data_IF_955005997122
#
_entry.id   IF_955005997122
#
_cell.length_a   1.000
_cell.length_b   1.000
_cell.length_c   1.000
_cell.angle_alpha   90.00
_cell.angle_beta   90.00
_cell.angle_gamma   90.00
#
_symmetry.space_group_name_H-M   'P 1'
#
loop_
_entity.id
_entity.type
_entity.pdbx_description
1 polymer ?
#
# COMPACT_ATOMS: atom_id res chain seq x y z
N UNK A 1 -7.12 -22.70 -21.28
CA UNK A 1 -7.78 -21.87 -22.30
C UNK A 1 -6.63 -20.79 -21.62
N UNK A 2 -6.08 -19.89 -22.46
CA UNK A 2 -5.20 -18.77 -21.78
C UNK A 2 -6.08 -17.89 -21.30
N UNK A 3 -5.77 -17.35 -19.81
CA UNK A 3 -6.73 -16.73 -18.94
C UNK A 3 -6.55 -15.33 -19.74
N UNK A 4 -7.47 -14.69 -19.97
CA UNK A 4 -7.37 -13.35 -20.79
C UNK A 4 -7.41 -11.94 -19.82
N UNK A 5 -6.43 -11.80 -19.22
CA UNK A 5 -6.49 -10.66 -18.43
C UNK A 5 -7.57 -9.32 -18.75
N UNK A 6 -8.67 -8.93 -17.88
CA UNK A 6 -9.80 -7.92 -17.89
C UNK A 6 -8.96 -7.12 -18.46
N UNK A 7 -7.69 -6.02 -17.70
CA UNK A 7 -6.89 -5.55 -18.30
C UNK A 7 -6.76 -5.23 -19.43
N UNK A 8 -6.68 -6.02 -20.52
CA UNK A 8 -6.11 -6.21 -21.11
C UNK A 8 -7.23 -5.84 -22.72
N UNK A 9 -8.56 -5.81 -21.82
CA UNK A 9 -9.44 -5.05 -22.59
C UNK A 9 -9.57 -3.80 -22.91
N UNK A 10 -9.01 -2.75 -22.07
CA UNK A 10 -9.00 -1.45 -21.86
C UNK A 10 -7.37 -0.98 -22.74
N UNK A 11 -8.02 -0.24 -23.66
CA UNK A 11 -6.90 0.71 -24.57
C UNK A 11 -7.32 2.36 -24.58
N UNK A 12 -6.24 3.14 -24.68
CA UNK A 12 -6.09 4.36 -25.27
C UNK A 12 -6.85 4.53 -26.42
N UNK A 13 -7.38 6.04 -25.92
CA UNK A 13 -8.01 6.35 -27.12
C UNK A 13 -7.16 6.53 -28.51
N UNK A 14 -7.80 6.47 -29.39
CA UNK A 14 -6.95 6.83 -31.06
C UNK A 14 -5.53 8.03 -30.56
N UNK A 15 -4.89 7.79 -31.19
CA UNK A 15 -3.55 8.54 -30.60
C UNK A 15 -3.08 9.32 -29.20
N UNK A 16 -3.72 8.48 -28.08
CA UNK A 16 -3.19 8.64 -26.64
C UNK A 16 -2.56 7.47 -25.95
N UNK A 17 -2.01 7.79 -25.10
CA UNK A 17 -1.53 6.30 -24.31
C UNK A 17 -2.12 6.53 -22.75
N UNK A 18 -2.39 5.69 -22.11
CA UNK A 18 -2.59 5.36 -20.95
C UNK A 18 -1.27 5.40 -19.86
N UNK A 19 -1.54 6.64 -18.69
CA UNK A 19 -0.78 6.79 -17.69
C UNK A 19 -1.59 5.86 -16.46
N UNK A 20 -0.52 5.58 -16.09
CA UNK A 20 -1.19 5.11 -14.33
C UNK A 20 0.04 5.48 -13.39
N UNK A 21 -0.03 6.08 -12.27
CA UNK A 21 -0.10 6.34 -10.71
C UNK A 21 -0.07 5.77 -10.12
N UNK A 22 0.55 4.74 -9.55
CA UNK A 22 0.52 4.11 -8.27
C UNK A 22 1.19 4.44 -7.08
N UNK A 23 0.47 4.23 -5.78
CA UNK A 23 1.08 4.58 -4.47
C UNK A 23 2.18 3.39 -4.40
N UNK A 24 3.05 3.62 -4.04
CA UNK A 24 4.17 2.10 -3.86
C UNK A 24 4.31 1.87 -2.72
N UNK A 25 3.23 0.73 -2.10
CA UNK A 25 3.39 0.34 -1.10
C UNK A 25 2.59 1.22 0.06
N UNK A 26 1.64 2.05 -0.14
CA UNK A 26 1.12 3.19 0.53
C UNK A 26 0.60 2.58 1.59
N UNK A 27 -0.01 1.57 2.08
CA UNK A 27 -0.02 1.36 3.31
C UNK A 27 0.84 0.60 4.28
N UNK A 28 2.60 -0.16 3.74
CA UNK A 28 3.22 -0.05 4.53
C UNK A 28 4.16 0.96 4.98
N UNK A 29 4.14 2.19 4.37
CA UNK A 29 4.55 3.67 4.82
C UNK A 29 3.86 3.95 6.14
N UNK A 30 2.27 3.91 5.55
CA UNK A 30 1.75 4.33 7.12
C UNK A 30 1.98 3.68 8.20
N UNK A 31 1.78 2.45 8.30
CA UNK A 31 1.88 1.24 9.28
C UNK A 31 3.41 1.48 9.64
N UNK A 32 4.64 1.54 9.12
CA UNK A 32 6.18 1.98 9.56
C UNK A 32 6.00 3.05 10.37
N UNK A 33 5.64 4.84 9.99
CA UNK A 33 5.53 5.26 10.92
C UNK A 33 4.28 5.23 11.72
N UNK A 34 3.23 4.86 11.66
CA UNK A 34 2.17 4.81 12.93
C UNK A 34 2.85 3.71 14.06
N UNK A 35 3.19 2.71 13.86
CA UNK A 35 4.28 1.72 14.71
C UNK A 35 5.51 2.51 15.31
N UNK A 36 5.88 3.21 14.42
CA UNK A 36 7.32 3.97 14.24
C UNK A 36 8.06 2.45 14.32
N UNK A 37 8.18 1.40 13.60
CA UNK A 37 9.01 0.25 13.34
C UNK A 37 10.41 0.70 12.74
N UNK A 38 11.57 1.07 13.08
CA UNK A 38 12.85 0.97 12.73
C UNK A 38 12.98 0.16 11.74
N UNK A 39 12.80 -0.99 11.19
CA UNK A 39 13.16 -2.07 10.53
C UNK A 39 12.24 -2.18 9.26
N UNK A 40 10.96 -1.52 9.73
CA UNK A 40 10.26 -1.59 8.36
C UNK A 40 10.55 -0.04 7.58
N UNK A 41 10.71 0.86 8.40
CA UNK A 41 10.75 2.56 8.11
C UNK A 41 12.57 2.00 7.11
N UNK A 42 12.87 1.65 7.52
CA UNK A 42 15.05 0.90 7.21
C UNK A 42 14.27 0.63 5.48
N UNK A 43 13.71 -0.51 5.64
CA UNK A 43 13.67 -1.38 4.52
C UNK A 43 12.61 -0.42 3.26
N UNK A 44 11.92 0.13 3.84
CA UNK A 44 11.23 1.02 2.94
C UNK A 44 11.75 1.79 1.95
N UNK A 45 12.74 2.79 2.96
CA UNK A 45 13.41 3.72 2.53
C UNK A 45 15.20 3.12 1.45
N UNK A 46 15.38 1.97 1.89
CA UNK A 46 16.38 1.71 1.21
C UNK A 46 16.15 0.20 0.57
N UNK A 47 15.13 0.01 -0.12
CA UNK A 47 15.11 -0.98 -0.90
C UNK A 47 13.46 -1.48 -1.24
N UNK A 48 13.73 -2.62 -1.16
CA UNK A 48 12.35 -3.66 -1.28
C UNK A 48 11.90 -3.99 0.34
N UNK A 49 10.58 -3.75 0.10
CA UNK A 49 10.32 -4.06 1.78
C UNK A 49 9.93 -5.89 1.43
N UNK A 50 9.47 -6.32 0.85
CA UNK A 50 9.05 -7.46 0.57
C UNK A 50 10.26 -8.43 0.50
N UNK A 51 11.10 -8.30 -0.19
CA UNK A 51 12.50 -8.92 -0.14
C UNK A 51 13.53 -8.56 1.29
N UNK A 52 13.54 -7.16 1.76
CA UNK A 52 13.89 -7.60 3.37
C UNK A 52 13.54 -8.21 3.98
N UNK A 53 12.26 -8.48 4.25
CA UNK A 53 11.55 -9.33 5.18
C UNK A 53 11.61 -10.96 4.86
N UNK A 54 11.64 -10.96 3.30
CA UNK A 54 12.39 -12.55 3.10
C UNK A 54 13.34 -12.53 3.25
N UNK A 55 14.46 -12.07 3.31
CA UNK A 55 15.92 -12.51 3.59
C UNK A 55 15.91 -12.08 4.91
N UNK A 56 15.65 -11.51 5.91
CA UNK A 56 16.11 -10.70 7.13
C UNK A 56 15.06 -11.70 7.94
N UNK A 57 13.67 -11.56 7.86
CA UNK A 57 12.83 -11.78 9.16
C UNK A 57 12.52 -14.26 8.74
N UNK A 58 12.27 -14.06 7.20
CA UNK A 58 11.73 -15.21 7.00
C UNK A 58 12.47 -16.43 6.69
N UNK A 59 13.79 -16.60 5.94
CA UNK A 59 14.63 -16.99 5.16
C UNK A 59 15.73 -17.20 5.90
N UNK A 60 16.41 -16.02 6.68
CA UNK A 60 17.70 -15.66 7.31
C UNK A 60 18.75 -15.81 5.87
N UNK A 61 18.51 -15.17 4.87
CA UNK A 61 19.27 -15.60 3.31
C UNK A 61 19.96 -13.71 3.08
N UNK A 62 21.06 -13.81 2.50
CA UNK A 62 21.61 -12.54 1.99
C UNK A 62 20.27 -11.91 1.04
N UNK A 63 20.70 -10.66 0.48
CA UNK A 63 19.09 -10.29 -0.50
C UNK A 63 19.44 -10.62 -1.73
N UNK A 64 20.76 -10.96 -2.72
CA UNK A 64 20.85 -11.26 -3.48
C UNK A 64 20.16 -13.00 -3.70
N UNK A 65 19.94 -13.66 -2.85
CA UNK A 65 19.97 -15.05 -2.87
C UNK A 65 18.38 -15.21 -2.68
N UNK A 66 17.37 -13.96 -2.43
CA UNK A 66 16.12 -13.94 -2.24
C UNK A 66 15.10 -14.47 -3.97
N UNK A 67 15.05 -15.27 -3.70
CA UNK A 67 14.04 -15.98 -4.94
C UNK A 67 12.37 -15.63 -5.24
N UNK A 68 12.00 -15.09 -5.91
CA UNK A 68 10.61 -14.61 -6.57
C UNK A 68 9.79 -15.59 -5.69
N UNK A 69 10.07 -16.84 -5.13
CA UNK A 69 9.05 -17.45 -4.35
C UNK A 69 9.36 -17.04 -3.09
N UNK A 70 10.55 -16.72 -2.08
CA UNK A 70 10.69 -15.78 -1.41
C UNK A 70 10.01 -14.60 -1.08
N UNK A 71 10.31 -13.30 -1.75
CA UNK A 71 9.87 -12.32 -1.91
C UNK A 71 8.32 -12.43 -2.09
N UNK A 72 7.59 -13.25 -2.59
CA UNK A 72 6.42 -14.12 -2.55
C UNK A 72 6.09 -14.20 -1.55
N UNK A 73 6.42 -14.64 -0.54
CA UNK A 73 6.29 -15.06 0.81
C UNK A 73 6.95 -13.77 2.03
N UNK A 74 7.18 -13.10 1.30
CA UNK A 74 7.45 -12.02 2.12
C UNK A 74 6.59 -11.23 2.23
N UNK A 75 5.80 -10.76 0.75
CA UNK A 75 4.89 -9.88 0.18
C UNK A 75 3.55 -10.31 1.27
N UNK A 76 3.16 -11.77 1.30
CA UNK A 76 2.21 -12.38 1.93
C UNK A 76 2.06 -11.98 3.06
N UNK A 77 3.06 -12.38 4.14
CA UNK A 77 3.65 -11.90 5.44
C UNK A 77 3.03 -10.63 5.90
N UNK A 78 3.87 -9.35 5.06
CA UNK A 78 3.68 -8.17 5.16
C UNK A 78 2.05 -7.54 4.99
N UNK A 79 1.38 -8.24 4.00
CA UNK A 79 -0.29 -7.62 4.30
C UNK A 79 -0.51 -8.00 5.14
N UNK A 80 -0.22 -10.09 5.31
CA UNK A 80 -1.46 -11.15 6.72
C UNK A 80 -0.99 -9.58 8.02
N UNK A 81 -0.05 -10.04 8.47
CA UNK A 81 0.84 -9.79 9.83
C UNK A 81 0.31 -8.52 10.61
N UNK A 82 0.32 -7.31 9.38
CA UNK A 82 0.51 -5.88 9.93
C UNK A 82 -1.05 -5.96 10.57
N UNK A 83 -2.35 -6.65 9.83
CA UNK A 83 -3.90 -6.44 10.48
C UNK A 83 -4.29 -7.78 11.34
N UNK A 84 -3.18 -8.04 12.29
CA UNK A 84 -3.64 -8.96 13.58
C UNK A 84 -3.78 -10.64 12.91
N UNK A 85 -3.58 -11.18 11.31
CA UNK A 85 -4.24 -12.02 10.82
C UNK A 85 -2.99 -12.95 11.62
N UNK A 86 -3.74 -14.22 12.32
CA UNK A 86 -3.00 -15.39 12.68
C UNK A 86 -2.41 -16.06 11.76
N UNK A 87 -1.34 -17.18 12.33
CA UNK A 87 -0.93 -17.94 11.24
C UNK A 87 -1.48 -19.17 10.36
N UNK A 88 -2.64 -18.99 11.55
CA UNK A 88 -4.03 -20.51 10.46
C UNK A 88 -4.49 -19.81 9.57
N UNK A 89 -4.88 -18.51 9.76
CA UNK A 89 -5.78 -17.53 8.92
C UNK A 89 -4.37 -17.66 7.31
N UNK A 90 -3.74 -16.99 7.60
CA UNK A 90 -2.62 -16.96 6.69
C UNK A 90 -1.79 -17.57 5.60
N UNK A 91 -1.89 -19.05 6.44
CA UNK A 91 -1.90 -20.23 5.43
C UNK A 91 -2.97 -20.85 5.15
N UNK A 92 -4.22 -20.18 5.36
CA UNK A 92 -5.52 -20.25 4.43
C UNK A 92 -5.51 -19.55 3.07
N UNK A 93 -4.89 -18.43 3.68
CA UNK A 93 -4.78 -17.38 2.69
C UNK A 93 -3.95 -17.70 1.30
N UNK A 94 -2.65 -17.92 1.87
CA UNK A 94 -1.68 -18.26 1.00
C UNK A 94 -1.77 -19.18 0.26
N UNK A 95 -2.19 -20.46 0.82
CA UNK A 95 -2.38 -21.64 0.12
C UNK A 95 -3.93 -21.56 -0.99
N UNK A 96 -4.37 -20.17 -0.45
CA UNK A 96 -5.88 -20.54 -1.76
C UNK A 96 -5.24 -19.89 -2.82
N UNK A 97 -3.86 -19.21 -2.98
CA UNK A 97 -3.47 -18.96 -4.23
C UNK A 97 -2.45 -19.60 -5.38
N UNK A 98 -2.12 -21.29 -3.98
CA UNK A 98 -1.40 -21.60 -4.47
C UNK A 98 -1.29 -22.31 -6.15
N UNK A 99 -1.91 -21.83 -6.86
CA UNK A 99 -2.55 -22.27 -8.33
C UNK A 99 -1.90 -21.18 -9.40
N UNK A 100 -1.56 -20.06 -8.80
CA UNK A 100 -0.89 -19.29 -9.32
C UNK A 100 0.50 -18.99 -9.09
N UNK A 101 1.41 -18.48 -10.80
CA UNK A 101 3.07 -17.85 -9.98
C UNK A 101 3.03 -17.13 -9.04
N UNK A 102 3.90 -17.32 -8.19
CA UNK A 102 5.21 -17.81 -8.03
C UNK A 102 4.99 -19.54 -7.72
N UNK A 103 3.77 -20.18 -7.37
CA UNK A 103 3.20 -21.29 -6.53
C UNK A 103 3.54 -21.46 -5.48
N UNK A 104 3.08 -21.10 -4.44
CA UNK A 104 3.42 -21.25 -2.66
C UNK A 104 2.58 -22.32 -1.91
N UNK A 105 2.98 -23.40 -1.38
CA UNK A 105 1.89 -24.32 -0.78
C UNK A 105 2.65 -23.71 1.11
N UNK A 106 2.51 -23.65 1.93
CA UNK A 106 3.14 -23.56 3.42
C UNK A 106 2.73 -24.79 4.31
N UNK A 107 3.07 -25.40 5.16
CA UNK A 107 2.45 -25.88 5.91
C UNK A 107 2.14 -25.26 7.24
N UNK A 108 1.44 -26.16 8.20
CA UNK A 108 0.95 -25.32 9.16
C UNK A 108 2.03 -24.39 9.90
N UNK A 109 2.51 -25.46 10.52
CA UNK A 109 4.74 -25.19 10.88
C UNK A 109 5.03 -24.30 10.46
N UNK A 110 5.55 -24.69 9.27
CA UNK A 110 6.07 -22.83 8.49
C UNK A 110 5.23 -21.44 8.58
N UNK A 111 3.85 -21.79 8.36
CA UNK A 111 3.50 -20.06 8.57
C UNK A 111 3.08 -19.89 10.45
N UNK A 112 2.96 -20.72 10.99
CA UNK A 112 3.72 -20.42 12.71
C UNK A 112 5.10 -19.83 13.05
N UNK A 113 5.68 -20.35 12.37
CA UNK A 113 7.20 -19.80 12.43
C UNK A 113 8.13 -18.57 11.56
N UNK A 114 6.90 -18.47 10.31
CA UNK A 114 7.12 -17.06 9.23
C UNK A 114 6.26 -16.44 10.30
N UNK A 115 5.05 -16.34 10.52
CA UNK A 115 4.35 -15.29 11.79
C UNK A 115 4.68 -15.20 12.50
N UNK A 116 5.45 -15.71 13.65
CA UNK A 116 6.74 -15.22 14.32
C UNK A 116 7.56 -14.35 14.13
N UNK A 117 8.48 -14.81 13.28
CA UNK A 117 9.72 -14.56 12.87
C UNK A 117 9.64 -13.20 12.24
N UNK A 118 8.13 -12.46 11.71
CA UNK A 118 7.83 -11.56 11.02
C UNK A 118 7.52 -10.56 12.21
N UNK A 119 6.99 -11.06 13.33
CA UNK A 119 6.56 -9.86 14.40
C UNK A 119 7.68 -9.83 15.01
N UNK A 120 9.04 -10.47 15.38
CA UNK A 120 10.00 -10.40 15.78
C UNK A 120 10.95 -9.80 14.90
N UNK A 121 10.67 -9.48 14.04
CA UNK A 121 11.87 -8.67 13.10
C UNK A 121 10.94 -7.18 13.02
N UNK A 122 9.70 -6.88 12.99
CA UNK A 122 8.96 -5.89 13.31
C UNK A 122 8.10 -5.43 14.45
N UNK A 123 9.12 -5.44 15.68
CA UNK A 123 8.74 -5.56 17.12
C UNK A 123 7.25 -4.42 17.69
N UNK A 124 7.78 -3.59 16.75
CA UNK A 124 6.45 -1.86 17.39
C UNK A 124 5.39 -2.24 16.92
N UNK A 125 4.99 -2.93 15.35
CA UNK A 125 3.84 -3.14 15.38
C UNK A 125 2.76 -4.00 16.04
N UNK A 126 3.72 -5.31 16.95
CA UNK A 126 2.96 -5.77 18.20
C UNK A 126 2.66 -5.55 19.45
N UNK A 127 4.17 -4.70 19.70
CA UNK A 127 4.09 -4.86 20.99
C UNK A 127 3.80 -3.07 21.84
N UNK A 128 3.74 -2.37 20.38
CA UNK A 128 3.35 -0.80 20.82
C UNK A 128 2.08 -0.45 20.19
N UNK A 129 1.93 -0.55 18.87
CA UNK A 129 1.24 0.10 17.84
C UNK A 129 -0.36 -0.65 18.20
N UNK A 130 -0.29 -2.10 18.56
CA UNK A 130 -1.51 -2.96 18.55
C UNK A 130 -1.87 -2.45 20.05
N UNK A 131 -1.06 -2.45 20.89
CA UNK A 131 -1.32 -2.27 22.35
C UNK A 131 -2.23 -0.84 22.41
N UNK A 132 -1.59 0.04 21.75
CA UNK A 132 -1.59 1.50 21.69
C UNK A 132 -3.90 1.45 21.07
N UNK A 133 -3.49 0.72 20.15
CA UNK A 133 -4.70 0.68 19.35
C UNK A 133 -6.26 -0.17 20.57
N UNK A 134 -5.93 -1.17 21.38
CA UNK A 134 -6.53 -1.62 22.33
C UNK A 134 -6.53 -0.88 23.73
N UNK A 135 -5.77 0.24 24.00
CA UNK A 135 -6.25 0.99 24.66
C UNK A 135 -6.74 2.18 24.57
N UNK A 136 -7.30 2.77 22.84
CA UNK A 136 -8.31 3.62 22.06
C UNK A 136 -9.21 2.69 22.25
N UNK A 137 -9.81 1.58 22.18
CA UNK A 137 -10.73 0.37 21.76
C UNK A 137 -11.21 0.72 23.51
N UNK A 138 -10.23 0.37 24.77
CA UNK A 138 -10.79 0.90 25.88
C UNK A 138 -11.41 1.49 26.61
N UNK A 139 -11.03 2.86 26.09
CA UNK A 139 -11.23 4.59 26.45
C UNK A 139 -12.87 4.54 25.51
N UNK A 140 -12.57 4.88 24.62
CA UNK A 140 -13.51 5.59 23.40
C UNK A 140 -14.20 4.52 22.00
N UNK A 141 -13.44 3.93 22.07
CA UNK A 141 -13.12 3.25 20.50
C UNK A 141 -13.32 4.10 19.79
N UNK A 142 -12.63 5.24 19.54
CA UNK A 142 -12.30 6.01 18.49
C UNK A 142 -10.92 6.05 17.88
N UNK A 143 -10.71 6.38 16.71
CA UNK A 143 -9.28 6.42 16.05
C UNK A 143 -9.81 7.85 14.96
N UNK A 144 -8.45 8.08 15.24
CA UNK A 144 -8.31 9.44 14.31
C UNK A 144 -7.51 9.58 13.97
N UNK A 145 -7.63 9.57 12.29
CA UNK A 145 -6.38 9.15 11.12
C UNK A 145 -5.65 10.50 11.00
N UNK A 146 -4.23 10.18 10.40
CA UNK A 146 -3.42 11.67 10.14
C UNK A 146 -4.42 12.79 9.74
N UNK A 147 -5.22 12.88 8.94
CA UNK A 147 -5.71 14.06 8.46
C UNK A 147 -6.83 14.18 9.31
N UNK A 148 -7.04 13.86 10.68
CA UNK A 148 -7.94 14.41 11.82
C UNK A 148 -9.42 13.63 11.28
N UNK A 149 -9.77 12.69 10.63
CA UNK A 149 -11.10 12.15 10.67
C UNK A 149 -11.19 11.30 11.24
N UNK A 150 -12.23 11.57 12.05
CA UNK A 150 -12.88 10.57 13.08
C UNK A 150 -13.18 9.78 12.96
N UNK A 151 -13.25 8.30 13.52
CA UNK A 151 -13.91 7.01 13.52
C UNK A 151 -15.07 6.27 14.91
N UNK A 152 -15.36 6.10 15.19
CA UNK A 152 -16.24 5.35 16.20
C UNK A 152 -16.88 3.87 16.03
N UNK A 153 -16.05 2.91 16.72
CA UNK A 153 -15.97 1.37 16.34
C UNK A 153 -17.43 1.26 17.29
N UNK A 154 -18.09 0.61 16.95
CA UNK A 154 -19.53 -0.29 17.90
C UNK A 154 -19.31 -1.65 17.60
N UNK A 155 -18.16 -2.42 17.14
CA UNK A 155 -18.17 -3.76 17.42
C UNK A 155 -18.07 -4.49 18.60
N UNK A 156 -18.32 -5.41 18.88
CA UNK A 156 -18.22 -6.22 20.33
C UNK A 156 -17.14 -6.29 20.59
N UNK A 157 -16.46 -6.23 21.70
CA UNK A 157 -15.39 -6.22 22.46
C UNK A 157 -14.87 -7.82 21.92
N UNK A 158 -13.43 -7.30 21.04
CA UNK A 158 -13.23 -8.66 20.74
C UNK A 158 -12.01 -8.69 19.21
N UNK A 159 -11.49 -9.82 19.01
CA UNK A 159 -10.39 -9.70 17.54
C UNK A 159 -11.05 -9.05 16.17
N UNK A 160 -12.71 -9.14 16.46
CA UNK A 160 -12.72 -8.07 15.36
C UNK A 160 -12.88 -6.62 15.33
N UNK A 161 -13.30 -5.96 16.34
CA UNK A 161 -12.93 -4.64 17.10
C UNK A 161 -11.34 -4.53 16.72
N UNK A 162 -11.05 -4.94 17.14
CA UNK A 162 -9.17 -4.84 16.89
C UNK A 162 -8.45 -4.62 15.89
N UNK A 163 -9.03 -5.95 14.86
CA UNK A 163 -8.71 -5.88 13.69
C UNK A 163 -9.10 -4.91 12.77
N UNK A 164 -10.18 -4.27 12.57
CA UNK A 164 -11.11 -3.09 11.92
C UNK A 164 -10.45 -1.79 12.69
N UNK A 165 -10.20 -1.36 14.00
CA UNK A 165 -9.64 -0.34 14.75
C UNK A 165 -8.17 -0.16 13.86
N UNK A 166 -7.26 -1.49 13.50
CA UNK A 166 -6.05 -1.58 13.23
C UNK A 166 -6.03 -1.35 12.17
N UNK A 167 -7.02 -1.71 11.26
CA UNK A 167 -7.25 -1.30 10.03
C UNK A 167 -6.71 0.01 9.22
N UNK A 168 -7.93 0.51 10.03
CA UNK A 168 -8.67 2.00 9.63
C UNK A 168 -8.11 3.10 9.30
N UNK A 169 -7.33 3.26 10.31
CA UNK A 169 -6.10 4.61 10.36
C UNK A 169 -5.08 4.51 8.80
N UNK A 170 -4.80 3.54 8.59
CA UNK A 170 -3.80 2.84 7.52
C UNK A 170 -4.90 3.23 6.18
N UNK A 171 -5.71 2.51 5.91
CA UNK A 171 -6.58 2.79 5.29
C UNK A 171 -7.29 3.85 4.59
N UNK A 172 -8.00 4.26 5.65
CA UNK A 172 -8.46 5.91 5.48
C UNK A 172 -7.29 6.94 5.34
N UNK A 173 -5.94 7.00 5.97
CA UNK A 173 -5.09 7.70 5.49
C UNK A 173 -4.63 7.81 4.11
N UNK A 174 -4.27 6.07 3.85
CA UNK A 174 -4.21 6.06 2.46
C UNK A 174 -5.46 6.82 1.44
N UNK A 175 -6.79 6.36 1.56
CA UNK A 175 -7.50 7.08 0.61
C UNK A 175 -7.51 8.66 0.71
N UNK A 176 -7.73 9.21 2.00
CA UNK A 176 -7.59 10.94 2.32
C UNK A 176 -6.64 11.52 1.73
N UNK A 177 -5.30 10.49 1.45
CA UNK A 177 -4.23 10.82 1.29
C UNK A 177 -3.96 11.39 -0.82
N UNK A 178 -4.51 9.99 -0.80
CA UNK A 178 -4.63 9.85 -2.41
C UNK A 178 -5.63 10.66 -3.11
N UNK A 179 -6.81 10.74 -2.44
CA UNK A 179 -8.00 11.60 -2.94
C UNK A 179 -7.68 13.37 -2.76
N UNK A 180 -6.52 13.95 -2.29
CA UNK A 180 -6.21 15.26 -1.76
C UNK A 180 -6.77 16.43 -0.98
N UNK A 181 -6.98 14.97 0.22
CA UNK A 181 -7.23 15.73 1.15
C UNK A 181 -5.75 16.32 1.93
N UNK A 182 -5.75 17.61 2.58
CA UNK A 182 -4.69 18.26 3.06
C UNK A 182 -4.67 18.01 4.62
N UNK A 183 -3.33 17.96 4.36
CA UNK A 183 -2.14 17.86 5.59
C UNK A 183 -1.95 18.68 6.89
N UNK A 184 -3.34 18.75 8.15
CA UNK A 184 -3.40 20.07 8.89
C UNK A 184 -2.02 20.89 9.24
N UNK A 185 -0.63 19.83 8.98
CA UNK A 185 0.17 20.34 10.18
C UNK A 185 1.16 21.00 8.44
N UNK A 186 0.91 20.66 7.38
CA UNK A 186 1.94 20.76 6.32
C UNK A 186 1.19 21.93 5.02
N UNK A 187 -0.21 21.84 5.20
CA UNK A 187 -0.99 22.61 4.53
C UNK A 187 -0.73 22.55 2.75
N UNK A 188 0.12 21.38 2.36
CA UNK A 188 0.27 21.34 0.69
C UNK A 188 -1.03 20.75 0.36
N UNK A 189 -1.36 21.15 -0.81
CA UNK A 189 -2.16 20.79 -1.57
C UNK A 189 -1.89 19.78 -2.64
N UNK A 190 -2.53 18.80 -2.91
CA UNK A 190 -2.37 17.40 -3.52
C UNK A 190 -2.82 16.67 -4.34
N UNK A 191 -2.78 15.52 -4.48
CA UNK A 191 -3.47 14.63 -4.69
C UNK A 191 -4.56 14.15 -5.67
N UNK A 192 -5.20 13.51 -5.73
CA UNK A 192 -6.41 13.37 -7.19
C UNK A 192 -6.85 14.66 -7.15
N UNK A 193 -7.91 15.17 -6.40
CA UNK A 193 -8.15 16.60 -6.71
C UNK A 193 -7.62 17.83 -6.89
N UNK A 194 -6.67 17.70 -6.97
CA UNK A 194 -5.62 18.71 -7.23
C UNK A 194 -5.34 18.28 -8.95
N UNK A 195 -4.96 17.19 -8.93
CA UNK A 195 -4.60 16.70 -10.55
C UNK A 195 -5.57 16.62 -11.10
N UNK A 196 -7.57 16.38 -11.02
CA UNK A 196 -8.47 16.96 -11.82
C UNK A 196 -8.92 18.01 -12.25
N UNK A 197 -8.29 19.26 -11.00
CA UNK A 197 -8.26 21.01 -11.35
C UNK A 197 -7.33 21.41 -11.93
N UNK A 198 -6.23 20.79 -12.13
CA UNK A 198 -4.87 21.31 -12.83
C UNK A 198 -5.01 20.55 -14.39
N UNK A 199 -5.12 19.39 -14.36
CA UNK A 199 -5.36 18.64 -15.82
C UNK A 199 -6.50 18.64 -16.31
N UNK A 200 -7.26 17.80 -15.70
CA UNK A 200 -8.56 16.92 -16.55
C UNK A 200 -9.69 18.61 -16.78
N UNK A 201 -9.50 19.89 -16.39
CA UNK A 201 -10.09 21.13 -16.81
C UNK A 201 -9.58 21.21 -18.07
N UNK A 202 -8.11 21.43 -18.63
CA UNK A 202 -7.77 21.68 -19.90
C UNK A 202 -8.27 21.09 -21.32
N UNK A 203 -8.81 19.71 -20.88
CA UNK A 203 -9.48 19.19 -21.67
C UNK A 203 -8.24 17.91 -22.73
N UNK A 204 -7.67 18.03 -22.26
CA UNK A 204 -6.15 17.34 -22.52
C UNK A 204 -6.18 16.11 -22.16
N UNK A 205 -6.16 16.27 -20.68
CA UNK A 205 -5.97 14.96 -19.40
C UNK A 205 -6.85 14.21 -19.25
N UNK A 206 -7.65 13.13 -19.28
CA UNK A 206 -8.86 12.91 -18.61
C UNK A 206 -8.37 11.64 -17.98
N UNK A 207 -8.69 11.64 -16.46
CA UNK A 207 -9.05 10.32 -15.89
C UNK A 207 -9.95 9.27 -15.78
N UNK A 208 -9.49 8.05 -16.38
CA UNK A 208 -10.46 7.13 -17.14
C UNK A 208 -10.69 6.10 -15.75
N UNK A 209 -10.21 5.97 -14.24
CA UNK A 209 -10.03 5.08 -13.68
C UNK A 209 -9.56 5.06 -12.09
N UNK A 210 -10.31 4.99 -11.14
CA UNK A 210 -9.38 5.18 -9.91
C UNK A 210 -9.63 4.04 -9.73
N UNK A 211 -8.74 3.19 -9.11
CA UNK A 211 -8.38 1.98 -8.62
C UNK A 211 -8.17 2.02 -6.71
N UNK A 212 -8.22 1.97 -5.53
CA UNK A 212 -8.16 2.96 -4.19
C UNK A 212 -7.28 4.25 -4.33
N UNK A 213 -5.62 3.58 -4.12
CA UNK A 213 -4.32 4.45 -4.24
C UNK A 213 -3.95 4.57 -5.72
N UNK A 214 -4.26 4.07 -6.58
CA UNK A 214 -4.30 4.65 -8.34
C UNK A 214 -5.04 5.30 -9.07
N UNK A 215 -4.43 6.04 -9.85
CA UNK A 215 -5.49 6.32 -10.98
C UNK A 215 -4.53 5.95 -12.51
N UNK A 216 -5.46 5.87 -13.38
CA UNK A 216 -5.23 6.12 -14.41
C UNK A 216 -5.70 7.02 -15.88
N UNK A 217 -5.15 7.86 -16.47
CA UNK A 217 -5.70 8.63 -17.23
C UNK A 217 -5.05 8.58 -18.93
N UNK A 218 -6.10 8.72 -19.70
CA UNK A 218 -6.09 8.71 -21.03
C UNK A 218 -6.07 10.09 -21.32
N UNK A 219 -4.59 10.26 -22.30
CA UNK A 219 -3.72 11.51 -22.53
C UNK A 219 -2.84 11.38 -23.87
N UNK A 220 -3.35 12.43 -24.68
CA UNK A 220 -2.41 12.47 -26.37
C UNK A 220 -1.11 12.32 -26.00
N UNK A 221 -0.17 11.02 -27.03
CA UNK A 221 1.11 10.75 -26.97
C UNK A 221 1.90 12.45 -27.16
N UNK A 222 1.53 13.45 -27.12
CA UNK A 222 2.23 14.42 -27.70
C UNK A 222 1.60 15.48 -26.64
N UNK A 223 1.65 15.36 -25.49
CA UNK A 223 1.29 16.06 -23.80
C UNK A 223 1.68 14.87 -22.71
N UNK A 224 2.65 13.78 -23.10
CA UNK A 224 3.12 12.62 -21.83
C UNK A 224 4.13 13.53 -21.22
N UNK A 225 4.61 13.96 -21.83
CA UNK A 225 5.97 14.57 -20.97
C UNK A 225 5.68 15.99 -20.41
N UNK A 226 4.30 16.57 -20.74
CA UNK A 226 3.89 18.05 -20.11
C UNK A 226 3.09 17.48 -18.36
N UNK A 227 2.72 16.08 -18.60
CA UNK A 227 1.83 15.66 -17.23
C UNK A 227 2.54 14.74 -16.74
N UNK A 228 3.42 13.97 -17.06
CA UNK A 228 4.32 12.69 -16.17
C UNK A 228 4.39 12.72 -14.86
N UNK A 229 5.41 13.90 -14.96
CA UNK A 229 6.22 14.37 -13.52
C UNK A 229 4.96 15.16 -13.26
N UNK A 230 4.48 16.04 -13.19
CA UNK A 230 3.51 17.33 -12.37
C UNK A 230 2.57 16.38 -12.23
N UNK A 231 2.03 15.73 -12.77
CA UNK A 231 1.11 15.11 -11.72
C UNK A 231 1.50 13.99 -10.99
N UNK A 232 2.68 13.41 -11.56
CA UNK A 232 3.55 12.71 -10.24
C UNK A 232 4.35 13.84 -8.75
N UNK A 233 4.49 14.64 -8.97
CA UNK A 233 4.69 15.85 -7.90
C UNK A 233 3.86 16.05 -6.88
N UNK A 234 2.49 15.93 -7.58
CA UNK A 234 1.32 16.77 -6.73
C UNK A 234 0.99 15.37 -6.07
N UNK A 235 1.04 13.82 -6.24
CA UNK A 235 1.28 12.44 -6.06
C UNK A 235 1.55 12.60 -4.81
N UNK A 236 3.10 12.71 -4.61
CA UNK A 236 4.43 12.79 -3.95
C UNK A 236 4.72 13.64 -3.11
N UNK A 237 3.66 13.79 -1.90
CA UNK A 237 3.44 15.00 -1.00
C UNK A 237 4.05 14.35 -0.03
N UNK A 238 4.51 15.51 1.23
CA UNK A 238 5.10 14.76 2.46
C UNK A 238 3.52 14.31 3.47
N UNK A 239 3.93 13.71 4.10
CA UNK A 239 2.98 13.59 5.27
C UNK A 239 3.58 13.38 7.10
N UNK A 240 2.51 13.94 8.11
CA UNK A 240 3.41 13.91 9.05
C UNK A 240 2.61 12.53 9.77
N UNK A 241 3.39 11.81 10.57
CA UNK A 241 2.63 11.36 11.34
C UNK A 241 4.10 10.64 12.48
N UNK A 242 3.08 10.98 13.87
CA UNK A 242 3.75 10.95 15.17
C UNK A 242 5.00 12.05 15.47
N UNK A 243 4.92 13.18 14.27
CA UNK A 243 5.68 14.08 14.07
C UNK A 243 7.46 13.75 13.41
N UNK A 244 6.97 12.88 12.52
CA UNK A 244 8.06 12.42 11.74
C UNK A 244 7.44 12.66 10.51
N UNK A 245 8.41 13.33 9.00
CA UNK A 245 7.61 13.50 7.89
C UNK A 245 7.75 12.75 7.18
N UNK A 246 7.58 11.98 6.13
CA UNK A 246 8.11 11.16 5.06
C UNK A 246 6.70 11.23 3.87
N UNK A 247 7.41 11.30 2.28
CA UNK A 247 6.80 10.69 1.27
C UNK A 247 6.36 9.45 0.26
N UNK A 248 5.43 9.00 0.48
CA UNK A 248 4.77 7.87 -0.10
C UNK A 248 5.38 8.18 -1.87
N UNK A 249 6.40 7.04 -2.46
CA UNK A 249 7.05 6.83 -3.25
C UNK A 249 5.62 6.83 -4.80
N UNK A 250 5.40 7.39 -5.54
CA UNK A 250 4.69 6.95 -6.56
C UNK A 250 5.13 6.55 -7.79
N UNK A 251 4.89 4.78 -8.03
CA UNK A 251 5.14 4.11 -9.52
C UNK A 251 4.40 5.05 -10.49
N UNK A 252 5.02 5.11 -12.39
CA UNK A 252 4.36 5.69 -12.97
C UNK A 252 4.66 4.62 -14.37
N UNK A 253 3.38 3.87 -14.61
CA UNK A 253 3.62 2.95 -15.89
C UNK A 253 3.18 4.12 -17.29
N UNK A 254 3.11 3.38 -17.97
CA UNK A 254 2.74 3.88 -19.75
C UNK A 254 2.47 2.65 -20.64
N UNK A 255 1.10 2.65 -21.29
CA UNK A 255 1.29 1.76 -22.45
C UNK A 255 -0.19 2.38 -22.76
N UNK A 256 -0.15 2.16 -24.11
CA UNK A 256 -1.23 1.85 -25.41
C UNK A 256 -2.56 0.59 -24.44
N UNK A 257 -2.24 -0.44 -23.62
CA UNK A 257 -3.32 -1.22 -23.49
C UNK A 257 -2.85 -1.13 -21.64
N UNK A 258 -4.13 -0.99 -21.02
CA UNK A 258 -4.12 -1.34 -19.14
C UNK A 258 -3.34 -2.69 -19.30
N UNK A 259 -3.53 -3.55 -19.66
CA UNK A 259 -2.81 -5.12 -18.90
C UNK A 259 -1.10 -5.23 -19.33
N UNK A 260 -0.97 -3.77 -19.98
CA UNK A 260 0.73 -4.28 -20.67
C UNK A 260 1.38 -2.73 -20.29
N UNK A 261 1.04 -1.92 -18.99
CA UNK A 261 1.72 -1.03 -18.79
C UNK A 261 2.76 -1.21 -18.66
N UNK A 262 4.17 0.20 -18.97
CA UNK A 262 5.21 -0.38 -18.71
C UNK A 262 6.05 0.68 -18.26
N UNK A 263 7.09 0.47 -17.01
CA UNK A 263 7.38 1.41 -16.13
C UNK A 263 7.88 3.10 -16.77
N UNK A 264 8.02 4.09 -16.39
CA UNK A 264 8.07 5.31 -17.10
C UNK A 264 9.16 5.98 -16.99
#
# INVERSE_FOLDING_TARGET
>A
MKKISVRSQFIASPGNVLIQWDFAKVESWIVAYLADDPNMKHSLHHGDLHTDTAANALFHVPIEKVTKVMRYTGKRYNHASGYRMGFKKAMKVINAESDKPPYLVISLQESKRYNLAWHSYYPRIKDVWWVEIEEKASKNRTIVNTYGVVHVFFERWGEELFKQMTAWEPQSTAAYHANGMVHPELGIKGGFVEVDRLFVETGVFKIVNQTHDSIVADVPLSSVDDVKEPVKLLLERPLVVNGEEFTIPVDTEIGEVWGELEAA
#
